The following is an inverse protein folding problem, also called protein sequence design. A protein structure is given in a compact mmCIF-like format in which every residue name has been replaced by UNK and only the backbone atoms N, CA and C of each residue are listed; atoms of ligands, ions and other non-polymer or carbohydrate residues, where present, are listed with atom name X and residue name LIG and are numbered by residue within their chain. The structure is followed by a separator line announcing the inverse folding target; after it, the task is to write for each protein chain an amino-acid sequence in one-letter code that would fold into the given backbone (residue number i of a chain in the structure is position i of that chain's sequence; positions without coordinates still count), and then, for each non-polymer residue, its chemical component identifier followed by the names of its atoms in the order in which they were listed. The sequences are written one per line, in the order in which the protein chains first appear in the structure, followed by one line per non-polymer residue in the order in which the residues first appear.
data_IF_936270588022
#
_entry.id   IF_936270588022
#
_cell.length_a   1.000
_cell.length_b   1.000
_cell.length_c   1.000
_cell.angle_alpha   90.00
_cell.angle_beta   90.00
_cell.angle_gamma   90.00
#
_symmetry.space_group_name_H-M   'P 1'
#
loop_
_entity.id
_entity.type
_entity.pdbx_description
1 polymer ?
#
# COMPACT_ATOMS: atom_id res chain seq x y z
N UNK A 1 -8.40 22.25 -3.23
CA UNK A 1 -8.92 20.76 -2.93
C UNK A 1 -7.51 20.68 -3.13
N UNK A 2 -7.30 19.10 -3.02
CA UNK A 2 -6.01 18.64 -3.28
C UNK A 2 -5.70 18.34 -4.54
N UNK A 3 -4.73 18.22 -5.15
CA UNK A 3 -4.18 18.04 -6.26
C UNK A 3 -3.39 16.75 -6.70
N UNK A 4 -3.41 15.68 -5.70
CA UNK A 4 -2.71 14.28 -6.01
C UNK A 4 -3.51 13.20 -4.96
N UNK A 5 -3.57 11.78 -5.97
CA UNK A 5 -4.03 10.91 -5.02
C UNK A 5 -3.13 10.21 -4.67
N UNK A 6 -2.53 9.58 -3.80
CA UNK A 6 -1.35 8.63 -3.30
C UNK A 6 -1.96 7.68 -2.44
N UNK A 7 -1.81 6.34 -3.79
CA UNK A 7 -2.45 5.29 -3.30
C UNK A 7 -1.16 4.20 -2.42
N UNK A 8 -1.57 3.42 -1.88
CA UNK A 8 -1.06 2.50 -0.27
C UNK A 8 -1.53 1.24 -1.02
N UNK A 9 -0.52 0.08 -0.97
CA UNK A 9 -0.68 -1.22 -0.70
C UNK A 9 0.57 -1.72 -0.16
N UNK A 10 0.38 -2.96 1.08
CA UNK A 10 1.61 -3.24 1.29
C UNK A 10 0.97 -4.73 1.70
N UNK A 11 2.12 -5.75 1.52
CA UNK A 11 2.23 -7.23 1.80
C UNK A 11 2.41 -7.29 3.29
N UNK A 12 2.08 -8.30 3.94
CA UNK A 12 2.18 -8.39 5.06
C UNK A 12 2.54 -10.32 5.39
N UNK A 13 3.41 -10.55 6.38
CA UNK A 13 2.98 -12.32 6.74
C UNK A 13 2.10 -12.45 7.39
N UNK A 14 0.98 -12.63 6.87
CA UNK A 14 -0.27 -12.38 7.63
C UNK A 14 -1.11 -11.27 8.03
N UNK A 15 -2.37 -10.94 8.27
CA UNK A 15 -2.85 -9.70 8.38
C UNK A 15 -2.24 -8.85 9.65
N UNK A 16 -1.57 -9.51 10.50
CA UNK A 16 -1.11 -8.72 11.51
C UNK A 16 0.63 -9.16 12.12
N UNK A 17 1.10 -9.71 10.81
CA UNK A 17 2.45 -10.16 11.28
C UNK A 17 2.98 -9.30 10.25
N UNK A 18 4.20 -9.60 9.97
CA UNK A 18 5.83 -8.37 9.11
C UNK A 18 5.49 -7.96 7.98
N UNK A 19 5.44 -6.53 7.81
CA UNK A 19 5.51 -6.24 6.68
C UNK A 19 6.78 -6.86 5.73
N UNK A 20 6.02 -7.02 4.27
CA UNK A 20 7.18 -7.63 3.20
C UNK A 20 7.60 -6.77 2.44
N UNK A 21 6.39 -5.95 2.19
CA UNK A 21 6.71 -5.29 0.67
C UNK A 21 5.74 -3.94 0.93
N UNK A 22 5.81 -3.08 -0.03
CA UNK A 22 4.65 -1.51 -0.16
C UNK A 22 4.92 -1.12 -1.57
N UNK A 23 3.73 -0.64 -2.08
CA UNK A 23 4.06 -0.09 -3.08
C UNK A 23 3.00 1.39 -2.79
N UNK A 24 3.77 2.07 -3.33
CA UNK A 24 2.97 3.95 -3.21
C UNK A 24 2.90 4.38 -4.83
N UNK A 25 1.55 4.35 -5.45
CA UNK A 25 1.82 5.34 -6.75
C UNK A 25 1.12 6.25 -6.32
N UNK A 26 1.59 7.36 -7.25
CA UNK A 26 0.55 9.31 -7.35
C UNK A 26 -0.01 9.39 -8.84
N UNK A 27 -0.63 9.87 -8.65
CA UNK A 27 -1.38 10.15 -9.54
C UNK A 27 -1.75 11.84 -9.58
N UNK A 28 -2.28 12.57 -10.35
CA UNK A 28 -2.71 13.83 -10.33
C UNK A 28 -3.89 13.83 -10.94
N UNK A 29 -4.65 14.95 -10.58
CA UNK A 29 -6.43 14.76 -10.55
C UNK A 29 -6.77 14.72 -11.80
N UNK A 30 -5.85 14.38 -13.23
CA UNK A 30 -6.35 13.94 -14.85
C UNK A 30 -6.09 12.77 -14.64
N UNK A 31 -5.82 12.10 -13.62
CA UNK A 31 -5.42 10.57 -13.31
C UNK A 31 -4.04 10.09 -14.36
N UNK A 32 -2.90 10.55 -14.52
CA UNK A 32 -1.74 10.56 -14.66
C UNK A 32 -0.80 10.36 -13.99
N UNK A 33 -0.30 9.30 -13.72
CA UNK A 33 1.17 8.80 -12.90
C UNK A 33 2.16 9.94 -13.12
N UNK A 34 2.37 10.36 -11.51
CA UNK A 34 3.25 11.33 -11.50
C UNK A 34 4.58 10.98 -11.01
N UNK A 35 4.54 9.88 -9.53
CA UNK A 35 5.41 9.19 -9.06
C UNK A 35 4.99 7.74 -8.87
N UNK A 36 6.42 6.79 -8.22
CA UNK A 36 5.96 5.27 -7.62
C UNK A 36 6.99 5.25 -7.14
N UNK A 37 6.59 4.11 -5.71
CA UNK A 37 7.90 3.50 -4.81
C UNK A 37 7.08 2.24 -5.16
N UNK A 38 7.99 0.98 -5.14
CA UNK A 38 7.94 -0.68 -4.86
C UNK A 38 9.10 -0.43 -4.13
N UNK A 39 9.21 -1.15 -2.70
CA UNK A 39 9.79 -1.93 -1.52
C UNK A 39 9.66 -3.31 -1.26
N UNK A 40 10.66 -3.52 -0.90
CA UNK A 40 10.60 -4.37 -0.27
C UNK A 40 11.63 -5.22 0.96
N UNK A 41 11.61 -6.37 1.62
CA UNK A 41 12.50 -6.94 2.64
C UNK A 41 13.45 -7.56 1.09
N UNK A 42 14.73 -7.77 1.37
CA UNK A 42 15.87 -8.84 0.74
C UNK A 42 15.23 -9.82 0.46
N UNK A 43 15.06 -10.39 -0.26
CA UNK A 43 14.38 -11.64 -0.81
C UNK A 43 15.25 -12.97 -0.18
N UNK A 44 16.04 -12.84 0.06
CA UNK A 44 17.04 -13.79 0.67
C UNK A 44 16.69 -13.82 2.28
N UNK A 45 16.27 -12.87 2.72
CA UNK A 45 16.25 -12.73 4.31
C UNK A 45 14.40 -13.39 4.13
N UNK A 46 13.27 -13.03 3.43
CA UNK A 46 12.05 -13.33 3.21
C UNK A 46 11.66 -14.51 3.04
N UNK A 47 12.63 -15.43 2.74
CA UNK A 47 12.48 -17.24 2.54
C UNK A 47 12.77 -17.53 3.76
N UNK A 48 13.39 -17.21 4.69
CA UNK A 48 13.90 -17.79 5.57
C UNK A 48 12.93 -16.90 7.05
N UNK A 49 12.46 -15.92 6.63
CA UNK A 49 11.73 -15.15 7.56
C UNK A 49 10.18 -15.50 7.66
N UNK A 50 9.09 -15.57 6.55
CA UNK A 50 7.88 -15.50 6.60
C UNK A 50 7.65 -16.78 6.73
N UNK A 51 6.33 -16.85 8.36
CA UNK A 51 5.91 -17.67 8.83
C UNK A 51 4.90 -18.35 8.15
N UNK A 52 4.03 -17.82 7.74
CA UNK A 52 2.48 -18.06 6.58
C UNK A 52 2.62 -18.83 5.53
N UNK A 53 2.48 -20.15 5.62
CA UNK A 53 2.40 -20.93 4.72
C UNK A 53 1.76 -20.31 3.31
N UNK A 54 0.31 -19.41 3.32
CA UNK A 54 -0.50 -18.87 2.13
C UNK A 54 0.55 -17.79 1.59
N UNK A 55 1.48 -17.15 2.53
CA UNK A 55 2.19 -16.13 2.33
C UNK A 55 3.14 -16.77 1.05
N UNK A 56 3.97 -17.71 1.84
CA UNK A 56 4.80 -18.46 1.00
C UNK A 56 4.20 -19.17 -0.45
N UNK A 57 3.54 -19.62 -0.60
CA UNK A 57 2.88 -19.64 -1.95
C UNK A 57 2.09 -19.02 -2.39
N UNK A 58 1.29 -18.01 -2.31
CA UNK A 58 0.55 -16.70 -2.92
C UNK A 58 1.42 -15.52 -3.06
N UNK A 59 1.78 -14.93 -2.46
CA UNK A 59 2.87 -14.02 -2.21
C UNK A 59 4.48 -13.75 -2.64
N UNK A 60 4.63 -14.39 -2.50
CA UNK A 60 6.43 -14.34 -2.66
C UNK A 60 6.61 -15.06 -3.68
N UNK A 61 6.15 -16.01 -4.57
CA UNK A 61 6.23 -16.28 -6.37
C UNK A 61 5.70 -15.27 -7.01
N UNK A 62 4.86 -14.00 -6.30
CA UNK A 62 4.50 -13.11 -7.30
C UNK A 62 4.79 -11.54 -7.26
N UNK A 63 5.47 -11.48 -5.89
CA UNK A 63 6.49 -10.76 -5.95
C UNK A 63 8.03 -9.85 -6.93
N UNK A 64 7.75 -9.20 -7.93
CA UNK A 64 8.52 -9.07 -9.00
C UNK A 64 10.15 -8.26 -8.39
N UNK A 65 10.46 -7.55 -8.94
CA UNK A 65 11.35 -6.75 -9.22
C UNK A 65 11.28 -5.43 -8.37
N UNK A 66 11.72 -5.11 -6.87
CA UNK A 66 11.45 -3.99 -6.26
C UNK A 66 12.79 -3.85 -5.51
N UNK A 67 12.98 -2.35 -5.00
CA UNK A 67 13.83 -1.98 -4.02
C UNK A 67 14.04 -2.28 -3.14
N UNK A 68 15.22 -3.47 -2.94
CA UNK A 68 15.55 -3.98 -1.53
C UNK A 68 16.13 -3.24 -0.47
N UNK A 69 15.36 -3.00 0.75
CA UNK A 69 15.69 -2.95 2.24
C UNK A 69 16.20 -3.74 3.34
N UNK A 70 16.73 -3.67 3.90
CA UNK A 70 17.33 -4.55 4.99
C UNK A 70 16.25 -5.19 6.28
N UNK A 71 15.48 -4.12 6.12
CA UNK A 71 14.65 -4.60 7.85
C UNK A 71 13.35 -3.97 7.20
N UNK A 72 12.21 -4.38 8.08
CA UNK A 72 10.86 -4.03 8.51
C UNK A 72 10.84 -2.28 8.69
N UNK A 73 11.72 -1.88 9.94
CA UNK A 73 12.00 -0.30 9.69
C UNK A 73 11.86 0.31 8.90
N UNK A 74 13.20 0.65 7.94
CA UNK A 74 13.79 0.54 6.66
C UNK A 74 12.15 1.00 5.85
N UNK A 75 11.79 -0.17 5.48
CA UNK A 75 10.43 -0.44 4.72
C UNK A 75 9.12 0.81 5.40
N UNK A 76 9.15 0.76 6.57
CA UNK A 76 8.50 1.44 7.08
C UNK A 76 8.87 3.56 7.29
N UNK A 77 10.18 3.71 7.16
CA UNK A 77 10.57 4.94 6.98
C UNK A 77 10.25 5.50 5.68
N UNK A 78 10.60 4.13 4.29
CA UNK A 78 10.69 4.77 2.90
C UNK A 78 8.93 5.08 2.37
N UNK A 79 8.27 4.79 3.70
CA UNK A 79 7.07 4.94 3.29
C UNK A 79 6.23 6.26 4.07
N UNK A 80 7.07 6.44 5.15
CA UNK A 80 6.99 7.97 5.89
C UNK A 80 7.88 9.06 4.83
N UNK A 81 8.97 8.53 4.32
CA UNK A 81 9.36 9.54 3.75
C UNK A 81 8.91 9.74 2.03
N UNK A 82 8.21 8.93 1.42
CA UNK A 82 7.44 9.55 0.22
C UNK A 82 6.33 10.17 0.49
N UNK A 83 5.62 9.36 1.51
CA UNK A 83 4.44 10.21 2.00
C UNK A 83 4.67 11.78 2.09
N UNK A 84 5.81 12.24 3.07
CA UNK A 84 5.88 13.89 3.40
C UNK A 84 6.53 14.07 1.89
N UNK A 85 6.24 13.65 0.80
CA UNK A 85 6.31 14.64 -0.46
C UNK A 85 5.31 14.77 -0.39
N UNK A 86 4.13 14.20 -0.51
CA UNK A 86 3.53 14.51 -1.28
C UNK A 86 1.95 15.14 -0.03
N UNK A 87 2.06 15.13 1.32
CA UNK A 87 1.39 15.09 2.24
C UNK A 87 0.17 16.76 2.85
N UNK A 88 1.13 17.51 2.20
CA UNK A 88 0.14 18.89 1.74
C UNK A 88 -0.81 18.91 0.64
N UNK A 89 -0.80 18.11 -0.31
CA UNK A 89 -0.93 18.80 -1.81
C UNK A 89 -1.93 16.68 -2.18
N UNK A 90 -2.26 16.15 -1.29
CA UNK A 90 -2.72 14.70 -1.82
C UNK A 90 -3.31 14.52 -0.70
N UNK A 91 -4.18 13.05 -0.84
CA UNK A 91 -5.49 12.28 -0.24
C UNK A 91 -4.48 11.14 -0.20
N UNK A 92 -4.26 10.34 0.83
CA UNK A 92 -3.88 9.42 0.65
C UNK A 92 -5.43 7.76 0.23
N UNK A 93 -5.33 7.03 -0.37
CA UNK A 93 -6.23 5.96 -0.72
C UNK A 93 -5.53 4.51 -0.70
N UNK A 94 -6.07 3.47 -0.04
CA UNK A 94 -6.22 2.08 0.12
C UNK A 94 -7.22 1.59 -0.06
N UNK A 95 -7.53 -0.04 -0.34
CA UNK A 95 -8.18 -0.60 -1.03
C UNK A 95 -8.27 -2.02 0.78
N UNK A 96 -9.23 -1.97 1.02
CA UNK A 96 -10.00 -2.93 2.71
C UNK A 96 -8.22 -2.11 3.26
N UNK A 97 -8.59 -1.18 3.54
CA UNK A 97 -7.30 -0.99 4.19
C UNK A 97 -6.82 -0.82 6.02
N UNK A 98 -8.14 -1.69 6.67
CA UNK A 98 -7.86 -2.60 7.80
C UNK A 98 -7.83 -3.98 7.73
N UNK A 99 -6.63 -4.55 8.69
CA UNK A 99 -6.03 -3.83 9.36
C UNK A 99 -4.21 -3.61 8.71
N UNK A 100 -3.89 -3.97 7.47
CA UNK A 100 -2.62 -3.84 7.07
C UNK A 100 -2.33 -2.14 6.92
N UNK A 101 -3.00 -1.69 6.54
CA UNK A 101 -2.32 0.04 5.48
C UNK A 101 -2.56 0.78 7.01
N UNK A 102 -3.47 0.51 7.77
CA UNK A 102 -3.83 1.24 8.41
C UNK A 102 -2.64 0.75 9.88
N UNK A 103 -2.73 -0.08 10.22
CA UNK A 103 -1.30 -0.23 11.12
C UNK A 103 -0.08 -0.16 10.30
N UNK A 104 0.53 0.15 8.99
CA UNK A 104 1.33 0.85 8.63
C UNK A 104 1.75 2.03 8.66
N UNK A 105 0.34 2.89 8.52
CA UNK A 105 0.77 4.28 8.71
C UNK A 105 0.65 4.71 10.40
N UNK A 106 -0.15 3.58 11.47
CA UNK A 106 0.02 4.22 12.31
C UNK A 106 1.82 3.40 13.11
N UNK A 107 2.67 2.20 12.52
CA UNK A 107 3.69 2.38 12.62
C UNK A 107 4.65 3.00 12.03
N UNK A 108 4.53 4.20 11.19
CA UNK A 108 5.07 5.25 10.81
C UNK A 108 4.80 6.07 11.77
N UNK A 109 4.42 6.92 12.36
CA UNK A 109 3.84 7.50 13.27
C UNK A 109 4.43 7.43 14.73
N UNK A 110 4.42 5.84 15.04
CA UNK A 110 4.66 5.46 15.91
C UNK A 110 6.56 5.39 16.56
N UNK A 111 7.10 5.11 15.30
CA UNK A 111 8.61 5.69 14.97
C UNK A 111 8.74 7.32 15.37
N UNK A 112 8.16 8.09 15.40
CA UNK A 112 8.40 8.91 16.16
C UNK A 112 7.60 10.19 16.14
N UNK A 113 6.71 9.85 17.09
CA UNK A 113 5.26 10.87 17.67
C UNK A 113 5.46 12.06 17.93
N UNK A 114 6.88 12.25 18.10
CA UNK A 114 7.17 13.92 18.53
C UNK A 114 6.59 14.36 17.56
N UNK A 115 7.26 13.94 16.62
CA UNK A 115 7.35 15.16 15.40
C UNK A 115 6.21 14.47 14.41
N UNK A 116 5.52 13.55 13.85
CA UNK A 116 4.69 12.57 12.98
C UNK A 116 3.31 12.59 13.44
N UNK A 117 2.86 13.19 14.76
CA UNK A 117 1.12 12.46 15.08
C UNK A 117 0.40 13.48 14.33
N UNK A 118 1.10 14.78 14.06
CA UNK A 118 -0.28 16.00 12.95
C UNK A 118 -0.17 15.58 11.49
N UNK A 119 0.92 14.18 11.19
CA UNK A 119 1.54 14.44 9.38
C UNK A 119 0.83 13.36 9.18
N UNK A 120 0.05 12.48 9.26
CA UNK A 120 -0.07 11.11 8.90
C UNK A 120 -1.43 12.05 7.86
N UNK A 121 -1.79 10.67 6.97
CA UNK A 121 -2.97 10.83 6.12
C UNK A 121 -4.24 11.08 7.09
N UNK A 122 -5.12 12.39 6.84
CA UNK A 122 -6.24 12.45 7.54
C UNK A 122 -7.28 12.89 6.11
N UNK A 123 -8.26 12.96 6.38
CA UNK A 123 -9.00 11.74 6.07
C UNK A 123 -7.95 10.34 4.99
N UNK A 124 -7.71 9.48 5.85
CA UNK A 124 -7.74 8.31 4.83
C UNK A 124 -8.52 8.14 3.89
N UNK A 125 -8.64 7.81 2.82
CA UNK A 125 -9.70 6.92 1.92
C UNK A 125 -9.82 5.47 1.77
N UNK A 126 -10.78 5.22 2.10
CA UNK A 126 -10.43 3.41 1.48
C UNK A 126 -12.00 3.13 0.81
N UNK A 127 -11.17 2.99 -0.40
CA UNK A 127 -12.01 2.37 -2.20
C UNK A 127 -12.90 1.41 -1.74
N UNK A 128 -12.65 0.34 -0.65
CA UNK A 128 -13.98 -0.27 -0.37
C UNK A 128 -14.93 0.17 -0.29
N UNK A 129 -14.98 1.33 0.79
CA UNK A 129 -16.21 1.81 1.45
C UNK A 129 -16.55 2.63 0.41
N UNK A 130 -15.96 3.60 -0.50
CA UNK A 130 -16.89 4.17 -1.65
C UNK A 130 -17.29 2.95 -2.79
N UNK A 131 -16.96 1.84 -2.90
CA UNK A 131 -17.70 0.97 -3.08
C UNK A 131 -19.14 0.68 -3.05
N UNK A 132 -19.05 0.42 -1.86
CA UNK A 132 -20.43 -0.03 -0.69
C UNK A 132 -20.86 1.25 -0.87
N UNK A 133 -20.39 2.37 -0.95
CA UNK A 133 -21.67 3.98 -1.18
C UNK A 133 -21.97 3.77 -2.25
N UNK A 134 -21.43 3.31 -3.50
CA UNK A 134 -21.96 3.15 -4.80
C UNK A 134 -22.74 2.05 -5.24
N UNK A 135 -23.11 1.45 -3.79
CA UNK A 135 -23.89 -0.02 -3.69
C UNK A 135 -23.00 -1.11 -4.78
N UNK A 136 -22.37 -1.56 -4.65
CA UNK A 136 -21.05 -2.24 -5.21
C UNK A 136 -20.61 -3.57 -3.96
N UNK A 137 -20.26 -4.26 -4.26
CA UNK A 137 -19.65 -5.13 -2.96
C UNK A 137 -18.26 -5.13 -2.64
N UNK A 138 -17.99 -4.30 -1.13
CA UNK A 138 -16.87 -3.91 -0.92
C UNK A 138 -15.89 -4.54 -1.25
N UNK A 139 -15.60 -6.30 -0.98
CA UNK A 139 -15.24 -7.11 -0.87
C UNK A 139 -15.09 -8.18 -2.41
N UNK A 140 -15.45 -7.33 -3.41
CA UNK A 140 -15.80 -7.90 -4.85
C UNK A 140 -14.21 -8.53 -5.65
N UNK A 141 -14.07 -9.32 -6.07
CA UNK A 141 -12.72 -9.82 -6.34
C UNK A 141 -11.89 -8.72 -7.37
N UNK A 142 -10.93 -8.49 -7.09
CA UNK A 142 -10.38 -7.23 -8.16
C UNK A 142 -9.66 -7.66 -9.73
N UNK A 143 -9.95 -9.37 -9.06
CA UNK A 143 -9.04 -9.68 -10.60
C UNK A 143 -10.38 -9.37 -11.86
N UNK A 144 -11.26 -8.93 -11.85
CA UNK A 144 -12.31 -8.62 -12.34
C UNK A 144 -11.74 -7.34 -13.46
N UNK A 145 -10.86 -6.58 -12.81
CA UNK A 145 -10.85 -4.99 -13.34
C UNK A 145 -9.01 -5.58 -13.79
N UNK A 146 -8.72 -6.47 -13.73
CA UNK A 146 -7.46 -7.13 -14.54
C UNK A 146 -6.98 -8.39 -14.64
N UNK A 147 -6.35 -8.94 -15.46
CA UNK A 147 -5.62 -10.32 -15.98
C UNK A 147 -3.94 -10.36 -14.97
N UNK A 148 -3.86 -9.15 -14.42
CA UNK A 148 -2.62 -9.23 -13.68
C UNK A 148 -2.61 -10.13 -12.61
N UNK A 149 -1.29 -10.96 -12.11
CA UNK A 149 -1.81 -11.63 -11.07
C UNK A 149 -1.58 -10.53 -9.53
N UNK A 150 -2.78 -10.52 -8.89
CA UNK A 150 -2.61 -10.34 -7.35
C UNK A 150 -1.77 -10.63 -6.55
N UNK A 151 -2.10 -10.08 -5.00
CA UNK A 151 -0.63 -9.76 -4.08
C UNK A 151 0.25 -9.76 -4.70
N UNK A 152 1.01 -8.53 -5.52
CA UNK A 152 1.77 -7.99 -5.58
C UNK A 152 1.43 -6.27 -5.60
N UNK A 153 1.99 -6.34 -4.39
CA UNK A 153 1.89 -4.58 -4.16
C UNK A 153 1.43 -3.43 -5.21
N UNK A 154 2.46 -3.44 -5.99
CA UNK A 154 2.34 -2.67 -7.52
C UNK A 154 1.44 -2.87 -8.12
N UNK A 155 0.88 -4.03 -8.49
CA UNK A 155 -0.03 -4.74 -9.27
C UNK A 155 -1.28 -4.18 -8.57
N UNK A 156 -2.01 -4.23 -6.85
CA UNK A 156 -2.79 -4.28 -6.92
C UNK A 156 -3.01 -2.61 -6.77
N UNK A 157 -2.37 -1.72 -6.23
CA UNK A 157 -2.13 -0.26 -6.69
C UNK A 157 -3.12 0.13 -7.60
N UNK A 158 -2.00 -0.77 -8.85
CA UNK A 158 -2.60 -0.17 -10.51
C UNK A 158 -3.81 -0.59 -10.53
N UNK A 159 -4.32 -2.01 -9.66
CA UNK A 159 -6.06 -2.18 -9.77
C UNK A 159 -6.69 -1.09 -9.13
N UNK A 160 -6.30 -0.51 -8.05
CA UNK A 160 -6.68 0.09 -7.47
C UNK A 160 -7.15 1.97 -8.18
N UNK A 161 -6.05 2.19 -8.55
CA UNK A 161 -6.35 3.19 -9.67
C UNK A 161 -7.11 2.96 -10.86
N UNK A 162 -7.21 2.11 -11.22
CA UNK A 162 -8.58 1.88 -12.21
C UNK A 162 -9.71 1.39 -12.21
N UNK A 163 -9.87 1.51 -10.71
CA UNK A 163 -11.50 1.29 -10.04
C UNK A 163 -11.23 2.54 -9.66
N UNK A 164 -10.54 3.15 -9.28
CA UNK A 164 -10.12 4.93 -8.70
C UNK A 164 -11.30 6.03 -9.60
N UNK A 165 -10.51 5.41 -10.85
CA UNK A 165 -11.00 6.43 -12.50
C UNK A 165 -12.87 6.18 -12.92
N UNK A 166 -13.03 4.65 -12.48
CA UNK A 166 -14.84 4.44 -12.64
C UNK A 166 -15.83 5.22 -11.77
#
# INVERSE_FOLDING_TARGET
MKKYYVFLDAECDGLYGRFISVAMVVIDNNGHEVDRMYKGIKKNQLLNSVESLWVRENVLPVMKEYDEVDNENELIEAVWAFWMNYQKDAYMIVDVGYPVEARLLMNCVQNDPKTRIMQAPFPLLDLSSMLYAKRQDPLMDRSRFSKDVLHNPLTDVDISIKIWKK
#
